data_IF_032282896948
#
_entry.id   IF_032282896948
#
_cell.length_a   1.000
_cell.length_b   1.000
_cell.length_c   1.000
_cell.angle_alpha   90.00
_cell.angle_beta   90.00
_cell.angle_gamma   90.00
#
_symmetry.space_group_name_H-M   'P 1'
#
loop_
_entity.id
_entity.type
_entity.pdbx_description
1 polymer ?
#
# COMPACT_ATOMS: atom_id res chain seq x y z
N UNK A 1 20.19 7.70 -15.02
CA UNK A 1 19.07 7.85 -15.45
C UNK A 1 17.95 7.95 -14.21
N UNK A 2 17.67 9.18 -13.88
CA UNK A 2 17.22 9.57 -12.77
C UNK A 2 15.23 8.99 -12.99
N UNK A 3 14.80 8.14 -12.16
CA UNK A 3 13.22 7.73 -12.50
C UNK A 3 12.08 9.14 -11.59
N UNK A 4 11.60 9.45 -11.90
CA UNK A 4 10.08 9.46 -11.57
C UNK A 4 9.25 9.19 -11.33
N UNK A 5 8.93 9.70 -9.77
CA UNK A 5 8.08 9.62 -8.73
C UNK A 5 7.08 10.47 -8.83
N UNK A 6 5.90 10.11 -9.15
CA UNK A 6 4.19 10.89 -9.30
C UNK A 6 3.59 10.42 -7.88
N UNK A 7 3.33 11.58 -7.08
CA UNK A 7 2.98 11.30 -5.81
C UNK A 7 1.15 12.27 -5.79
N UNK A 8 0.29 12.01 -6.88
CA UNK A 8 -0.61 12.14 -6.64
C UNK A 8 -1.77 11.76 -5.44
N UNK A 9 -2.51 13.43 -4.77
CA UNK A 9 -3.10 12.50 -4.08
C UNK A 9 -5.01 13.31 -4.45
N UNK A 10 -5.25 12.43 -5.27
CA UNK A 10 -6.81 11.98 -5.56
C UNK A 10 -7.75 11.39 -4.41
N UNK A 11 -7.96 12.54 -4.05
CA UNK A 11 -9.11 12.71 -2.36
C UNK A 11 -10.46 12.95 -3.41
N UNK A 12 -11.28 12.34 -3.82
CA UNK A 12 -12.97 12.80 -3.85
C UNK A 12 -13.93 12.28 -2.87
N UNK A 13 -13.14 12.35 -1.46
CA UNK A 13 -14.46 11.83 -0.49
C UNK A 13 -13.43 11.55 1.13
N UNK A 14 -13.30 12.86 1.19
CA UNK A 14 -13.70 13.72 2.20
C UNK A 14 -12.64 14.80 2.95
N UNK A 15 -13.37 15.91 2.20
CA UNK A 15 -12.40 17.74 2.51
C UNK A 15 -10.72 17.66 2.16
N UNK A 16 -10.52 19.01 2.67
CA UNK A 16 -9.38 19.14 2.57
C UNK A 16 -8.42 17.86 3.58
N UNK A 17 -8.41 17.13 3.77
CA UNK A 17 -7.34 16.43 4.58
C UNK A 17 -6.23 15.80 3.84
N UNK A 18 -5.27 16.60 4.94
CA UNK A 18 -3.90 16.68 4.30
C UNK A 18 -2.93 15.63 4.31
N UNK A 19 -1.95 14.63 3.53
CA UNK A 19 -1.36 13.60 3.89
C UNK A 19 0.07 14.28 4.19
N UNK A 20 0.79 13.67 5.26
CA UNK A 20 1.88 13.82 5.25
C UNK A 20 2.95 12.40 4.89
N UNK A 21 3.46 12.77 3.52
CA UNK A 21 4.14 11.73 3.03
C UNK A 21 4.96 11.47 3.68
N UNK A 22 5.58 10.37 3.94
CA UNK A 22 7.00 9.88 4.66
C UNK A 22 7.92 8.98 3.52
N UNK A 23 9.16 9.00 3.34
CA UNK A 23 9.88 8.07 2.65
C UNK A 23 11.34 7.71 2.81
N UNK A 24 11.36 6.47 2.90
CA UNK A 24 12.81 5.75 3.49
C UNK A 24 13.34 5.28 2.68
N UNK A 25 14.13 5.46 2.64
CA UNK A 25 15.63 5.27 1.60
C UNK A 25 16.44 3.63 2.13
N UNK A 26 16.03 2.64 2.24
CA UNK A 26 17.29 1.67 2.35
C UNK A 26 18.28 1.56 1.68
N UNK A 27 18.76 1.71 0.63
CA UNK A 27 19.62 1.89 -0.22
C UNK A 27 19.47 2.43 -2.03
N UNK A 28 20.18 2.85 -2.31
CA UNK A 28 20.55 3.73 -2.93
C UNK A 28 20.81 4.88 -3.42
N UNK A 29 20.09 6.02 -3.27
CA UNK A 29 20.05 7.58 -3.86
C UNK A 29 18.85 7.45 -3.68
N UNK A 30 17.86 8.01 -2.92
CA UNK A 30 16.93 8.50 -2.38
C UNK A 30 16.14 10.14 -2.85
N UNK A 31 15.56 10.64 -2.46
CA UNK A 31 14.94 11.91 -3.23
C UNK A 31 15.42 13.01 -2.94
N UNK A 32 16.35 12.87 -1.49
CA UNK A 32 16.44 14.17 -1.32
C UNK A 32 16.14 14.87 0.60
N UNK A 33 14.66 13.89 0.26
CA UNK A 33 13.99 14.00 1.63
C UNK A 33 13.09 13.12 1.92
N UNK A 34 13.00 12.84 3.05
CA UNK A 34 12.42 11.93 4.40
C UNK A 34 10.63 12.15 4.30
N UNK A 35 10.25 13.01 3.72
CA UNK A 35 8.86 12.99 3.95
C UNK A 35 8.87 14.31 4.41
N UNK A 36 7.22 14.54 3.78
CA UNK A 36 6.80 16.28 3.57
C UNK A 36 4.91 16.30 3.31
N UNK A 37 4.43 17.60 3.67
CA UNK A 37 2.93 17.84 3.80
C UNK A 37 2.87 17.91 2.19
N UNK A 38 1.81 17.05 1.78
CA UNK A 38 1.18 16.85 0.74
C UNK A 38 -0.50 17.11 0.98
N UNK A 39 -0.92 18.32 0.17
CA UNK A 39 -1.96 18.78 0.25
C UNK A 39 -2.94 17.74 -0.64
N UNK A 40 -4.29 18.38 -0.91
CA UNK A 40 -5.59 17.53 -1.02
C UNK A 40 -5.08 18.35 -2.61
N UNK A 41 -5.42 16.71 -3.79
CA UNK A 41 -5.34 17.17 -5.14
C UNK A 41 -3.86 17.61 -5.24
N UNK A 42 -2.79 18.07 -4.49
CA UNK A 42 -1.33 18.29 -5.28
C UNK A 42 -0.79 16.87 -5.43
N UNK A 43 0.33 17.17 -6.49
CA UNK A 43 1.48 15.89 -7.20
C UNK A 43 2.83 16.69 -6.44
N UNK A 44 3.53 15.40 -6.38
CA UNK A 44 4.75 16.05 -5.81
C UNK A 44 5.73 15.00 -6.80
N UNK A 45 5.96 15.71 -7.81
CA UNK A 45 7.54 14.68 -8.89
C UNK A 45 8.86 14.73 -8.26
N UNK A 46 9.31 13.30 -7.49
CA UNK A 46 10.48 13.09 -6.70
C UNK A 46 11.19 12.24 -7.95
N UNK A 47 12.23 12.31 -7.45
CA UNK A 47 14.15 11.37 -8.09
C UNK A 47 14.53 10.63 -7.45
N UNK A 48 14.75 9.21 -7.99
CA UNK A 48 15.48 8.38 -7.23
C UNK A 48 16.33 7.88 -8.14
N UNK A 49 17.53 7.25 -7.71
CA UNK A 49 18.64 6.51 -8.36
C UNK A 49 18.40 4.83 -8.66
N UNK A 50 18.73 4.89 -9.44
CA UNK A 50 18.24 3.49 -10.34
C UNK A 50 18.67 2.06 -9.93
N UNK A 51 19.24 2.08 -8.81
CA UNK A 51 19.36 1.40 -7.48
C UNK A 51 18.75 1.30 -6.11
N UNK A 52 17.92 2.42 -6.15
CA UNK A 52 17.09 2.55 -4.83
C UNK A 52 16.26 1.58 -4.61
N UNK A 53 15.95 1.41 -3.29
CA UNK A 53 15.15 0.60 -2.30
C UNK A 53 15.02 0.96 -1.79
N UNK A 54 14.11 1.48 -1.48
CA UNK A 54 12.86 1.96 -0.41
C UNK A 54 11.61 2.07 -0.11
N UNK A 55 10.72 2.37 0.40
CA UNK A 55 9.12 2.77 0.43
C UNK A 55 9.00 3.94 1.15
N UNK A 56 7.09 4.27 0.72
CA UNK A 56 6.73 5.22 0.80
C UNK A 56 5.39 4.94 1.33
N UNK A 57 5.20 5.79 2.43
CA UNK A 57 3.64 5.88 3.10
C UNK A 57 3.03 7.18 2.99
N UNK A 58 1.60 7.13 3.54
CA UNK A 58 1.01 8.34 3.75
C UNK A 58 1.12 8.21 5.56
N UNK A 59 1.04 9.84 6.14
CA UNK A 59 1.06 9.81 7.25
C UNK A 59 -0.45 10.82 7.68
N UNK A 60 -1.30 10.38 8.81
CA UNK A 60 -2.60 11.13 8.70
C UNK A 60 -2.88 11.80 9.98
N UNK A 61 -3.76 12.86 10.85
CA UNK A 61 -4.15 13.65 11.41
C UNK A 61 -3.02 13.98 11.70
N UNK A 62 -1.41 14.55 11.77
CA UNK A 62 -0.57 15.31 11.92
C UNK A 62 -0.66 16.84 12.19
N UNK A 63 0.21 16.80 13.12
CA UNK A 63 0.73 18.32 13.94
C UNK A 63 1.84 18.46 14.40
N UNK A 64 2.63 19.22 13.58
CA UNK A 64 4.01 19.84 13.68
C UNK A 64 3.97 21.14 14.08
N UNK A 65 5.08 21.45 14.72
CA UNK A 65 5.49 22.63 15.57
C UNK A 65 4.81 23.96 14.68
N UNK A 66 5.32 24.28 13.39
CA UNK A 66 5.40 25.03 11.94
C UNK A 66 4.58 24.17 11.11
N UNK A 67 3.47 24.86 10.46
CA UNK A 67 2.57 24.06 9.57
C UNK A 67 3.86 24.00 8.19
N UNK A 68 5.16 24.57 7.94
CA UNK A 68 6.57 24.12 7.28
C UNK A 68 6.83 23.23 7.10
N UNK A 69 6.36 21.83 8.10
CA UNK A 69 6.76 20.54 8.25
C UNK A 69 8.52 20.29 8.39
N UNK A 70 8.83 21.29 8.90
CA UNK A 70 10.31 21.02 9.28
C UNK A 70 11.03 20.92 10.63
N UNK A 71 9.88 20.79 11.63
CA UNK A 71 10.22 20.50 13.01
C UNK A 71 9.33 19.61 13.67
N UNK A 72 9.98 19.09 15.03
CA UNK A 72 9.62 18.22 15.78
C UNK A 72 7.71 18.73 15.98
N UNK A 73 6.61 17.71 16.74
CA UNK A 73 5.78 18.26 17.04
C UNK A 73 5.41 19.26 18.55
N UNK A 74 4.27 19.56 18.70
CA UNK A 74 4.38 20.38 19.64
C UNK A 74 3.81 19.66 20.92
N UNK A 75 4.43 18.21 20.83
CA UNK A 75 4.45 17.64 22.24
C UNK A 75 5.84 16.65 22.36
N UNK A 76 6.69 17.60 22.90
CA UNK A 76 8.39 16.59 23.13
C UNK A 76 7.70 15.27 24.02
N UNK A 77 7.56 14.29 23.25
CA UNK A 77 7.72 13.13 23.79
C UNK A 77 6.19 12.42 23.33
N UNK A 78 6.02 12.79 22.48
CA UNK A 78 4.49 12.31 21.93
C UNK A 78 4.59 11.82 20.68
N UNK A 79 3.50 11.04 19.45
CA UNK A 79 3.51 11.22 18.34
C UNK A 79 3.60 12.40 17.50
N UNK A 80 3.53 12.79 16.36
CA UNK A 80 3.29 14.04 15.51
C UNK A 80 1.66 13.56 14.85
N UNK A 81 1.91 12.33 14.12
CA UNK A 81 1.11 12.03 13.48
C UNK A 81 0.28 10.70 14.47
N UNK A 82 -1.41 10.68 14.17
CA UNK A 82 -1.87 9.22 14.63
C UNK A 82 -1.58 8.27 14.10
N UNK A 83 -1.01 7.89 12.90
CA UNK A 83 -1.06 6.80 11.85
C UNK A 83 0.51 6.90 11.05
N UNK A 84 1.31 5.96 10.80
CA UNK A 84 2.12 6.08 10.21
C UNK A 84 3.65 7.01 10.82
N UNK A 85 3.07 7.40 12.04
CA UNK A 85 4.08 8.54 12.60
C UNK A 85 5.84 7.55 12.25
N UNK A 86 6.77 8.56 12.32
CA UNK A 86 8.41 7.82 12.21
C UNK A 86 9.05 8.45 13.13
N UNK A 87 8.61 8.76 14.58
CA UNK A 87 9.39 9.04 15.63
C UNK A 87 9.17 10.82 15.71
N UNK A 88 7.92 11.23 15.06
CA UNK A 88 7.45 12.45 15.51
C UNK A 88 8.82 13.62 14.67
N UNK A 89 9.04 12.75 13.51
CA UNK A 89 9.77 13.99 12.53
C UNK A 89 9.18 14.09 11.24
N UNK A 90 9.15 15.07 10.42
CA UNK A 90 8.59 15.49 9.48
C UNK A 90 9.35 14.85 8.48
N UNK A 91 10.39 14.72 8.18
CA UNK A 91 11.41 14.09 7.58
C UNK A 91 11.90 12.62 8.16
N UNK A 92 11.50 11.76 7.74
CA UNK A 92 11.59 10.49 8.74
C UNK A 92 12.75 9.81 8.12
N UNK A 93 13.35 9.49 9.59
CA UNK A 93 14.80 8.99 9.62
C UNK A 93 14.32 6.94 9.70
N UNK A 94 13.48 6.53 9.97
CA UNK A 94 13.58 5.43 10.39
C UNK A 94 11.88 5.05 9.49
N UNK A 95 11.50 3.70 9.75
CA UNK A 95 9.76 3.19 10.06
C UNK A 95 9.17 4.33 10.88
N UNK A 96 7.76 4.03 10.52
CA UNK A 96 6.57 4.43 10.88
C UNK A 96 5.60 3.03 10.97
N UNK A 97 4.48 3.70 11.66
CA UNK A 97 2.97 2.42 11.70
C UNK A 97 2.00 2.81 12.79
N UNK A 98 1.18 2.14 12.47
CA UNK A 98 0.62 1.33 11.34
C UNK A 98 0.51 1.89 10.06
N UNK A 99 0.98 1.33 9.28
CA UNK A 99 0.85 2.46 8.06
C UNK A 99 0.80 0.95 6.56
N UNK A 100 -0.17 1.60 5.20
CA UNK A 100 0.15 1.02 3.90
C UNK A 100 1.14 1.08 3.14
N UNK A 101 2.25 0.35 3.04
CA UNK A 101 3.05 0.67 2.33
C UNK A 101 3.51 0.27 1.20
N UNK A 102 4.20 1.36 0.14
CA UNK A 102 3.92 1.17 -1.25
C UNK A 102 5.65 0.86 -1.24
N UNK A 103 6.28 0.04 -1.45
CA UNK A 103 7.52 -0.67 -1.43
C UNK A 103 7.97 -1.36 -2.67
N UNK A 104 9.65 -0.56 -2.92
CA UNK A 104 10.36 -0.25 -4.07
C UNK A 104 11.75 -0.94 -3.83
N UNK A 105 11.86 -2.35 -4.75
CA UNK A 105 14.06 -2.40 -5.20
C UNK A 105 13.74 -2.31 -6.49
N UNK A 106 14.40 -1.16 -7.16
CA UNK A 106 15.26 -1.30 -8.15
C UNK A 106 16.69 -2.33 -8.12
N UNK A 107 16.55 -3.17 -9.12
CA UNK A 107 17.33 -4.58 -9.18
C UNK A 107 18.40 -4.28 -10.47
N UNK A 108 18.96 -3.00 -10.41
CA UNK A 108 19.92 -2.50 -11.18
C UNK A 108 20.85 -3.56 -12.39
N UNK A 109 21.27 -4.80 -11.34
CA UNK A 109 22.09 -5.73 -11.71
C UNK A 109 21.11 -6.86 -12.93
N UNK A 110 20.09 -6.96 -12.46
CA UNK A 110 18.79 -7.68 -12.54
C UNK A 110 17.75 -7.26 -13.79
N UNK A 111 18.42 -5.89 -13.90
CA UNK A 111 17.30 -4.89 -14.79
C UNK A 111 15.94 -4.89 -14.60
N UNK A 112 15.29 -5.32 -13.12
CA UNK A 112 14.17 -5.47 -12.90
C UNK A 112 14.09 -4.36 -11.85
N UNK A 113 12.72 -4.10 -12.24
CA UNK A 113 11.92 -3.60 -11.01
C UNK A 113 11.16 -4.36 -9.86
N UNK A 114 11.65 -4.41 -8.66
CA UNK A 114 10.24 -4.51 -7.61
C UNK A 114 9.42 -4.04 -7.16
N UNK A 115 8.07 -3.88 -6.85
CA UNK A 115 7.23 -3.22 -6.02
C UNK A 115 6.17 -4.18 -5.81
N UNK A 116 5.36 -3.29 -4.26
CA UNK A 116 4.02 -4.01 -4.01
C UNK A 116 3.25 -3.13 -2.90
N UNK A 117 2.13 -3.25 -1.93
CA UNK A 117 1.63 -2.58 -1.36
C UNK A 117 1.95 -3.80 -0.90
N UNK A 118 2.21 -3.28 1.06
CA UNK A 118 2.34 -4.50 1.93
C UNK A 118 1.42 -3.77 3.03
N UNK A 119 0.86 -4.66 3.95
CA UNK A 119 0.17 -4.38 5.00
C UNK A 119 1.00 -5.15 6.40
N UNK A 120 1.88 -5.62 6.28
CA UNK A 120 3.11 -6.13 7.37
C UNK A 120 3.39 -5.04 8.73
N UNK A 121 3.01 -3.51 7.78
CA UNK A 121 3.83 -3.02 9.22
C UNK A 121 1.84 -2.32 9.63
N UNK A 122 0.98 -2.88 9.17
CA UNK A 122 -0.56 -2.97 9.45
C UNK A 122 -1.15 -1.71 8.37
N UNK A 123 -2.34 -1.31 8.17
CA UNK A 123 -3.09 -0.25 7.01
C UNK A 123 -3.75 1.23 8.14
N UNK A 124 -3.55 1.65 7.23
CA UNK A 124 -3.80 3.66 7.83
C UNK A 124 -4.58 4.00 6.08
N UNK A 125 -4.52 3.55 5.10
CA UNK A 125 -5.03 4.45 4.36
C UNK A 125 -4.85 3.38 3.02
N UNK A 126 -5.97 3.73 2.24
CA UNK A 126 -5.82 3.33 0.61
C UNK A 126 -4.59 3.11 -0.09
N UNK A 127 -3.99 2.54 -1.23
CA UNK A 127 -2.91 3.19 -1.93
C UNK A 127 -2.68 2.00 -3.15
N UNK A 128 -3.19 2.87 -3.74
CA UNK A 128 -2.27 2.23 -5.37
C UNK A 128 -1.42 2.68 -5.83
N UNK A 129 -0.30 1.65 -6.64
CA UNK A 129 0.80 2.12 -7.46
C UNK A 129 0.56 1.66 -8.91
N UNK A 130 0.77 2.78 -9.55
CA UNK A 130 0.19 3.15 -11.14
C UNK A 130 1.62 2.94 -11.36
N UNK A 131 2.36 2.03 -12.34
CA UNK A 131 3.23 2.05 -13.35
C UNK A 131 2.85 3.17 -13.93
N UNK A 132 4.42 3.74 -14.82
CA UNK A 132 4.20 5.16 -16.04
C UNK A 132 4.81 4.20 -16.82
N UNK A 133 4.58 2.61 -17.11
CA UNK A 133 5.60 1.93 -18.49
C UNK A 133 4.66 2.70 -19.51
N UNK A 134 3.20 3.06 -19.75
CA UNK A 134 2.30 3.44 -20.81
C UNK A 134 3.33 4.76 -21.32
N UNK A 135 3.65 5.77 -20.18
CA UNK A 135 4.71 6.73 -20.47
C UNK A 135 6.39 7.05 -21.22
N UNK A 136 6.41 5.38 -21.06
CA UNK A 136 7.99 5.41 -21.27
C UNK A 136 8.38 5.31 -22.82
N UNK A 137 9.31 5.74 -23.17
CA UNK A 137 9.98 5.81 -24.49
C UNK A 137 10.60 4.70 -24.70
N UNK A 138 10.36 3.44 -24.22
CA UNK A 138 11.16 2.41 -24.44
C UNK A 138 9.93 1.53 -24.94
N UNK A 139 9.86 0.97 -25.98
CA UNK A 139 8.79 0.21 -26.51
C UNK A 139 8.47 -1.65 -25.67
N UNK A 140 9.37 -1.67 -25.31
CA UNK A 140 9.18 -3.35 -24.06
C UNK A 140 8.62 -2.56 -23.13
N UNK A 141 8.38 -1.32 -22.23
CA UNK A 141 7.71 -0.69 -21.17
C UNK A 141 6.59 -0.79 -21.89
N UNK A 142 6.19 0.17 -22.91
CA UNK A 142 5.44 1.03 -23.38
C UNK A 142 4.15 -0.14 -23.51
N UNK A 143 4.55 -1.52 -23.75
CA UNK A 143 4.19 -2.58 -24.52
C UNK A 143 3.31 -2.82 -23.50
N UNK A 144 3.43 -2.68 -22.09
CA UNK A 144 3.24 -3.40 -21.01
C UNK A 144 1.46 -2.98 -20.74
N UNK A 145 0.89 -3.89 -20.62
CA UNK A 145 -0.80 -3.84 -20.15
C UNK A 145 -0.72 -3.43 -19.00
N UNK A 146 -1.22 -1.95 -18.80
CA UNK A 146 -1.60 -1.14 -17.05
C UNK A 146 -1.93 -2.31 -16.48
N UNK A 147 -3.41 -2.68 -16.60
CA UNK A 147 -4.29 -3.79 -15.72
C UNK A 147 -2.97 -5.08 -15.02
N UNK A 148 -1.88 -5.08 -15.84
CA UNK A 148 -1.38 -6.51 -14.80
C UNK A 148 -0.38 -5.63 -13.77
N UNK A 149 -0.21 -4.20 -14.04
CA UNK A 149 1.11 -3.93 -12.92
C UNK A 149 0.50 -2.22 -12.03
N UNK A 150 -0.91 -2.58 -11.99
CA UNK A 150 -1.46 -1.60 -11.22
C UNK A 150 -2.01 -1.74 -9.80
N UNK A 151 -1.10 -2.55 -8.94
CA UNK A 151 -2.07 -2.87 -7.67
C UNK A 151 -2.36 -1.31 -7.24
N UNK A 152 -3.54 -2.11 -6.56
CA UNK A 152 -4.92 -1.44 -5.49
C UNK A 152 -5.24 -1.67 -4.37
N UNK A 153 -5.36 -1.19 -3.36
CA UNK A 153 -5.46 -2.02 -1.82
C UNK A 153 -6.52 -0.97 -1.39
N UNK A 154 -7.48 -0.55 -1.41
CA UNK A 154 -9.00 -0.34 -0.75
C UNK A 154 -9.35 -1.22 0.76
N UNK A 155 -8.74 -1.16 1.95
CA UNK A 155 -9.40 -1.84 3.24
C UNK A 155 -10.18 -0.55 3.82
N UNK A 156 -9.95 -0.06 3.18
CA UNK A 156 -11.55 1.51 4.36
C UNK A 156 -12.80 1.49 3.29
N UNK A 157 -13.95 1.07 4.26
CA UNK A 157 -15.23 1.05 3.61
C UNK A 157 -15.86 2.47 3.21
N UNK A 158 -15.44 3.43 3.32
CA UNK A 158 -15.96 4.80 3.07
C UNK A 158 -15.46 5.06 1.48
N UNK A 159 -14.58 4.07 1.06
CA UNK A 159 -13.48 4.42 -0.24
C UNK A 159 -13.84 3.35 -1.24
N UNK A 160 -15.02 2.14 -0.55
CA UNK A 160 -15.14 1.06 -1.19
C UNK A 160 -15.97 1.05 -2.00
N UNK A 161 -16.00 0.66 -3.62
CA UNK A 161 -17.14 0.39 -4.13
C UNK A 161 -17.80 -0.63 -4.03
N UNK A 162 -19.46 -0.77 -4.44
CA UNK A 162 -19.94 -1.94 -4.11
C UNK A 162 -19.86 -2.86 -5.35
N UNK A 163 -19.88 -4.47 -4.53
CA UNK A 163 -19.74 -5.65 -5.82
C UNK A 163 -20.10 -5.04 -7.17
N UNK A 164 -19.99 -5.26 -8.13
CA UNK A 164 -20.30 -5.25 -9.38
C UNK A 164 -19.85 -3.71 -9.74
N UNK A 165 -19.09 -3.02 -9.33
CA UNK A 165 -18.44 -1.48 -9.71
C UNK A 165 -17.28 -2.52 -10.52
N UNK A 166 -17.03 -1.47 -11.88
CA UNK A 166 -15.57 -2.03 -12.16
C UNK A 166 -15.16 -0.67 -12.86
N UNK A 167 -15.52 0.24 -12.31
CA UNK A 167 -14.28 1.72 -12.29
C UNK A 167 -13.15 1.49 -12.05
N UNK A 168 -12.10 1.51 -13.38
CA UNK A 168 -10.88 1.58 -12.70
C UNK A 168 -9.83 2.84 -13.21
N UNK A 169 -10.60 3.74 -14.28
CA UNK A 169 -10.06 4.86 -14.92
C UNK A 169 -9.23 5.54 -14.34
N UNK A 170 -8.93 6.11 -12.73
CA UNK A 170 -8.52 6.55 -12.03
C UNK A 170 -7.00 5.79 -11.63
N UNK A 171 -6.87 4.41 -11.71
CA UNK A 171 -5.68 3.78 -12.04
C UNK A 171 -4.65 3.38 -13.19
N UNK A 172 -4.89 4.24 -13.84
CA UNK A 172 -4.15 4.03 -15.19
C UNK A 172 -4.64 2.99 -16.25
N UNK A 173 -5.95 2.40 -15.97
CA UNK A 173 -6.12 1.85 -17.00
C UNK A 173 -7.51 2.16 -17.78
N UNK A 174 -7.60 1.37 -18.64
CA UNK A 174 -8.83 2.07 -19.97
C UNK A 174 -9.58 0.83 -20.38
N UNK A 175 -10.34 1.24 -21.08
CA UNK A 175 -11.67 -0.06 -21.46
C UNK A 175 -10.96 -1.11 -22.21
N UNK A 176 -9.57 -0.83 -22.76
CA UNK A 176 -9.08 -2.13 -23.56
C UNK A 176 -8.64 -3.06 -22.47
N UNK A 177 -8.00 -2.52 -21.61
CA UNK A 177 -7.02 -2.94 -20.19
C UNK A 177 -7.86 -2.87 -18.92
N UNK A 178 -8.94 -3.35 -18.77
CA UNK A 178 -9.57 -3.24 -17.45
C UNK A 178 -9.07 -4.25 -16.70
N UNK A 179 -9.04 -3.40 -15.28
CA UNK A 179 -8.56 -3.80 -14.19
C UNK A 179 -9.23 -5.18 -13.67
N UNK A 180 -8.45 -6.49 -13.25
CA UNK A 180 -8.93 -7.19 -12.84
C UNK A 180 -9.16 -7.12 -10.64
N UNK A 181 -10.47 -6.65 -10.77
CA UNK A 181 -11.08 -6.13 -9.41
C UNK A 181 -11.78 -7.41 -8.62
N UNK A 182 -11.42 -6.98 -7.34
CA UNK A 182 -11.85 -7.99 -6.23
C UNK A 182 -13.51 -7.74 -6.09
N UNK A 183 -14.24 -8.62 -6.22
CA UNK A 183 -16.08 -8.74 -6.59
C UNK A 183 -16.73 -9.32 -5.35
N UNK A 184 -15.90 -10.26 -4.26
CA UNK A 184 -16.10 -11.45 -3.36
C UNK A 184 -16.54 -10.27 -2.36
N UNK A 185 -15.94 -9.80 -1.37
CA UNK A 185 -16.23 -8.70 -0.65
C UNK A 185 -16.75 -7.63 -0.08
N UNK A 186 -17.88 -7.40 0.69
CA UNK A 186 -18.52 -6.55 0.81
C UNK A 186 -18.54 -5.06 1.57
N UNK A 187 -18.97 -3.95 1.57
CA UNK A 187 -18.63 -3.35 2.48
C UNK A 187 -18.68 -3.64 3.56
N UNK A 188 -19.83 -3.99 4.13
CA UNK A 188 -19.67 -4.73 5.52
C UNK A 188 -18.54 -6.05 6.03
N UNK A 189 -18.14 -6.60 5.29
CA UNK A 189 -16.61 -7.52 5.29
C UNK A 189 -15.42 -7.09 5.40
N UNK A 190 -15.66 -5.02 4.64
CA UNK A 190 -14.28 -4.15 5.37
C UNK A 190 -14.54 -3.63 5.80
N UNK A 191 -15.71 -3.49 6.57
CA UNK A 191 -15.88 -2.56 7.73
C UNK A 191 -15.31 -3.47 8.98
N UNK A 192 -15.28 -5.15 8.88
CA UNK A 192 -14.86 -5.93 10.17
C UNK A 192 -13.59 -6.39 10.03
N UNK A 193 -13.28 -6.39 8.95
CA UNK A 193 -11.87 -7.07 8.43
C UNK A 193 -10.86 -7.15 9.75
N UNK A 194 -10.64 -6.05 9.84
CA UNK A 194 -9.78 -5.38 11.00
C UNK A 194 -9.66 -5.93 12.42
N UNK A 195 -9.12 -7.04 13.10
CA UNK A 195 -9.27 -7.52 14.16
C UNK A 195 -9.70 -6.93 15.33
N UNK A 196 -10.68 -6.40 16.34
CA UNK A 196 -10.86 -5.92 17.29
C UNK A 196 -9.75 -5.62 18.26
N UNK A 197 -8.55 -6.14 18.55
CA UNK A 197 -7.77 -5.78 19.25
C UNK A 197 -6.12 -5.03 18.82
N UNK A 198 -6.68 -5.29 17.41
CA UNK A 198 -5.93 -3.98 16.33
C UNK A 198 -5.92 -3.33 15.74
N UNK A 199 -7.30 -2.30 16.28
CA UNK A 199 -8.11 -1.18 16.13
C UNK A 199 -7.07 -0.28 16.59
N UNK A 200 -6.74 0.58 16.09
CA UNK A 200 -6.01 2.12 17.01
C UNK A 200 -7.36 2.68 17.44
N UNK A 201 -8.18 2.78 16.78
CA UNK A 201 -9.71 3.87 17.69
C UNK A 201 -10.40 2.72 17.68
N UNK A 202 -10.65 1.53 18.76
CA UNK A 202 -11.76 0.19 19.22
C UNK A 202 -12.90 1.62 19.52
N UNK A 203 -14.00 0.98 19.53
CA UNK A 203 -15.46 1.55 19.99
C UNK A 203 -15.42 1.22 21.60
N UNK A 204 -15.82 1.98 21.79
CA UNK A 204 -15.82 2.20 23.77
C UNK A 204 -16.51 1.03 24.28
N UNK A 205 -15.93 0.83 25.28
CA UNK A 205 -16.32 -0.56 26.15
C UNK A 205 -17.69 -0.66 26.46
N UNK A 206 -18.69 -1.61 26.38
CA UNK A 206 -19.61 -1.39 27.25
C UNK A 206 -19.50 -1.42 28.97
N UNK A 207 -20.83 -1.18 29.68
CA UNK A 207 -20.38 -0.71 31.03
C UNK A 207 -19.83 -1.72 31.87
N UNK A 208 -20.00 -2.98 31.74
CA UNK A 208 -18.91 -3.90 32.52
C UNK A 208 -17.43 -3.67 32.40
N UNK A 209 -16.87 -3.17 31.20
CA UNK A 209 -15.66 -3.33 30.64
C UNK A 209 -15.44 -4.23 29.71
N UNK A 210 -15.81 -5.30 29.74
CA UNK A 210 -15.66 -6.45 28.55
C UNK A 210 -16.41 -6.21 27.36
N UNK A 211 -15.73 -6.70 26.26
CA UNK A 211 -16.77 -7.05 24.96
C UNK A 211 -17.05 -8.16 24.77
N UNK A 212 -18.75 -8.75 25.38
CA UNK A 212 -19.52 -9.56 24.87
C UNK A 212 -18.63 -9.92 23.94
N UNK A 213 -18.84 -11.68 23.66
CA UNK A 213 -18.34 -12.40 22.62
C UNK A 213 -19.63 -13.31 21.89
N UNK A 214 -20.12 -13.64 21.09
CA UNK A 214 -19.61 -13.13 20.20
C UNK A 214 -19.44 -11.18 19.63
N UNK A 215 -18.40 -10.21 19.34
CA UNK A 215 -18.39 -8.80 19.23
C UNK A 215 -19.41 -8.32 18.08
N UNK A 216 -20.14 -9.49 17.18
CA UNK A 216 -20.70 -9.25 16.23
C UNK A 216 -21.69 -7.88 16.68
N UNK A 217 -22.47 -7.51 18.12
CA UNK A 217 -23.20 -6.35 18.07
C UNK A 217 -22.72 -5.28 18.26
N UNK A 218 -21.59 -4.94 18.37
CA UNK A 218 -20.53 -3.99 18.47
C UNK A 218 -20.45 -2.55 17.39
N UNK A 219 -21.38 -2.09 17.10
CA UNK A 219 -20.72 -0.97 16.08
C UNK A 219 -19.70 -0.70 15.78
N UNK A 220 -18.74 -1.06 15.38
CA UNK A 220 -17.48 -0.45 14.65
C UNK A 220 -17.37 1.13 14.10
N UNK A 221 -16.31 1.75 14.39
CA UNK A 221 -16.22 3.13 13.85
C UNK A 221 -16.10 2.42 11.93
N UNK A 222 -17.10 3.54 11.01
CA UNK A 222 -16.90 3.54 9.96
C UNK A 222 -15.29 3.38 9.51
N UNK A 223 -14.12 3.76 9.92
CA UNK A 223 -13.01 3.71 9.58
C UNK A 223 -12.35 3.92 11.17
N UNK A 224 -10.94 2.81 10.94
CA UNK A 224 -10.28 2.64 12.26
C UNK A 224 -9.00 1.78 11.39
N UNK A 225 -7.52 2.54 11.83
CA UNK A 225 -6.57 2.36 11.03
C UNK A 225 -5.95 1.08 12.03
N UNK A 226 -5.54 0.20 11.47
CA UNK A 226 -5.57 -1.69 11.84
C UNK A 226 -3.60 -1.73 11.79
N UNK A 227 -3.42 -2.11 13.34
CA UNK A 227 -2.11 -2.86 13.86
C UNK A 227 -1.80 -3.51 12.71
N UNK A 228 -0.89 -4.14 12.23
CA UNK A 228 -0.26 -5.66 12.13
C UNK A 228 -0.41 -6.33 13.48
N UNK A 229 -0.15 -7.73 13.21
CA UNK A 229 0.23 -8.33 14.43
C UNK A 229 1.37 -8.47 15.40
N UNK A 230 2.20 -8.07 13.70
CA UNK A 230 3.58 -8.01 14.30
C UNK A 230 3.96 -6.63 15.28
N UNK A 231 3.83 -5.63 14.62
CA UNK A 231 3.21 -3.96 15.42
C UNK A 231 2.62 -4.11 16.80
N UNK A 232 1.99 -4.83 17.02
CA UNK A 232 0.72 -4.94 18.03
C UNK A 232 1.67 -5.90 18.92
N UNK A 233 2.38 -6.96 18.80
CA UNK A 233 2.73 -8.00 19.87
C UNK A 233 3.99 -8.32 19.49
N UNK A 234 4.95 -7.87 18.88
CA UNK A 234 6.24 -7.87 19.13
C UNK A 234 6.55 -9.17 19.33
N UNK A 235 5.94 -10.49 18.73
CA UNK A 235 6.31 -11.62 19.24
C UNK A 235 7.10 -12.55 17.71
N UNK A 236 7.96 -13.29 17.88
CA UNK A 236 8.35 -14.08 16.66
C UNK A 236 7.61 -15.03 15.96
N UNK A 237 6.60 -14.88 16.27
CA UNK A 237 5.70 -16.37 15.31
C UNK A 237 4.70 -14.85 14.33
N UNK A 238 4.93 -13.63 14.78
CA UNK A 238 3.65 -12.66 14.23
C UNK A 238 4.70 -11.28 13.19
N UNK A 239 6.06 -11.42 13.99
CA UNK A 239 7.21 -10.42 13.04
C UNK A 239 8.16 -11.61 12.39
N UNK A 240 7.69 -12.95 12.11
CA UNK A 240 8.72 -13.91 11.53
C UNK A 240 10.40 -14.03 12.07
N UNK A 241 10.62 -14.07 13.12
CA UNK A 241 12.05 -13.84 13.42
C UNK A 241 12.13 -15.09 14.29
N UNK A 242 13.22 -14.82 14.70
CA UNK A 242 14.18 -16.06 15.21
C UNK A 242 13.74 -17.74 14.79
N UNK A 243 12.97 -18.33 15.51
CA UNK A 243 12.49 -19.78 14.93
C UNK A 243 11.01 -19.66 14.48
N UNK A 244 10.72 -18.54 13.67
CA UNK A 244 9.41 -17.99 12.91
C UNK A 244 10.52 -17.70 11.59
N UNK A 245 11.66 -17.44 11.53
CA UNK A 245 12.44 -16.70 10.61
C UNK A 245 12.60 -17.69 9.08
N UNK A 246 11.50 -18.49 8.59
CA UNK A 246 11.28 -19.37 7.15
C UNK A 246 9.79 -19.16 7.44
N UNK A 247 9.60 -19.55 5.83
CA UNK A 247 8.36 -19.53 5.27
C UNK A 247 8.04 -20.75 5.62
N UNK A 248 8.84 -21.85 6.31
CA UNK A 248 7.74 -22.97 6.85
C UNK A 248 7.09 -23.10 8.35
N UNK A 249 7.98 -22.61 8.87
CA UNK A 249 7.81 -21.99 10.32
C UNK A 249 7.08 -20.57 10.49
N UNK A 250 6.89 -19.82 9.85
CA UNK A 250 5.97 -18.78 9.60
C UNK A 250 4.91 -18.57 8.91
N UNK A 251 3.51 -19.26 9.83
CA UNK A 251 2.33 -19.18 9.47
C UNK A 251 1.10 -17.61 9.53
N UNK A 252 -0.08 -17.96 8.47
CA UNK A 252 -0.14 -16.91 8.12
C UNK A 252 -0.99 -16.76 9.66
N UNK A 253 -1.66 -15.30 10.34
CA UNK A 253 -2.10 -14.73 11.16
C UNK A 253 -3.48 -14.69 10.99
N UNK A 254 -4.80 -14.40 11.72
CA UNK A 254 -6.04 -13.98 11.87
C UNK A 254 -5.84 -12.82 10.95
N UNK A 255 -5.13 -12.13 11.55
CA UNK A 255 -5.12 -10.29 10.94
C UNK A 255 -4.41 -10.71 9.01
N UNK A 256 -3.32 -11.64 9.24
CA UNK A 256 -3.17 -11.93 7.84
C UNK A 256 -3.80 -12.65 6.87
N UNK A 257 -4.47 -12.83 7.22
CA UNK A 257 -5.35 -13.63 6.56
C UNK A 257 -6.69 -12.90 5.73
N UNK A 258 -7.14 -11.58 7.32
CA UNK A 258 -8.40 -11.17 6.56
C UNK A 258 -8.01 -9.54 5.93
N UNK A 259 -6.50 -9.14 6.05
CA UNK A 259 -5.73 -8.42 4.98
C UNK A 259 -5.74 -9.01 3.63
N UNK A 260 -5.58 -10.42 3.66
CA UNK A 260 -5.46 -10.63 2.16
C UNK A 260 -6.34 -11.10 1.63
N UNK A 261 -8.00 -11.06 2.06
CA UNK A 261 -9.54 -11.16 1.70
C UNK A 261 -9.40 -9.79 1.11
N UNK A 262 -9.07 -8.67 1.61
CA UNK A 262 -9.36 -7.24 1.51
C UNK A 262 -8.60 -6.53 0.62
N UNK A 263 -6.96 -6.64 0.56
CA UNK A 263 -6.25 -6.81 -0.54
C UNK A 263 -5.46 -8.21 -0.65
N UNK A 264 -5.97 -8.79 -1.83
CA UNK A 264 -5.50 -9.78 -2.61
C UNK A 264 -4.02 -9.84 -3.31
N UNK A 265 -3.61 -8.71 -3.48
CA UNK A 265 -2.41 -8.01 -4.72
C UNK A 265 -1.42 -7.53 -3.30
N UNK A 266 -1.54 -7.36 -2.21
CA UNK A 266 -0.80 -6.71 -1.26
C UNK A 266 -0.46 -7.99 -0.36
N UNK A 267 0.84 -7.27 0.02
CA UNK A 267 1.39 -8.33 1.59
C UNK A 267 0.67 -8.35 2.67
N UNK A 268 1.04 -9.56 3.27
CA UNK A 268 -0.35 -9.35 4.38
C UNK A 268 0.50 -9.96 5.68
N UNK A 269 1.50 -10.36 5.77
CA UNK A 269 2.44 -10.69 6.41
C UNK A 269 4.39 -10.71 5.58
N UNK A 270 5.43 -11.29 6.48
CA UNK A 270 6.85 -11.10 6.32
C UNK A 270 6.65 -12.38 5.28
N UNK A 271 6.03 -13.37 5.38
CA UNK A 271 6.73 -14.44 4.45
C UNK A 271 5.14 -14.70 3.62
N UNK A 272 4.09 -13.40 3.40
CA UNK A 272 3.13 -14.04 2.06
C UNK A 272 3.79 -14.46 1.25
N UNK A 273 2.44 -15.25 0.73
CA UNK A 273 2.81 -15.95 -1.11
C UNK A 273 3.88 -15.18 -1.85
N UNK A 274 4.65 -15.62 -2.56
CA UNK A 274 5.71 -15.13 -3.83
C UNK A 274 4.50 -14.55 -4.81
N UNK A 275 3.14 -14.57 -4.63
CA UNK A 275 2.33 -13.83 -5.71
C UNK A 275 1.76 -12.71 -5.29
N UNK A 276 3.00 -11.95 -3.84
CA UNK A 276 2.45 -10.73 -3.59
C UNK A 276 2.82 -9.70 -4.33
N UNK A 277 4.51 -9.85 -5.19
CA UNK A 277 5.20 -8.68 -5.32
C UNK A 277 5.31 -8.70 -7.20
N UNK A 278 5.37 -7.61 -7.65
CA UNK A 278 5.65 -6.96 -8.91
C UNK A 278 6.30 -7.07 -9.63
N UNK A 279 6.87 -7.38 -10.48
CA UNK A 279 8.26 -7.41 -11.02
C UNK A 279 8.11 -7.08 -12.41
N UNK A 280 8.75 -6.02 -12.93
CA UNK A 280 8.51 -5.56 -14.89
C UNK A 280 9.94 -5.15 -14.82
N UNK A 281 10.19 -4.79 -16.17
CA UNK A 281 11.48 -4.33 -16.81
C UNK A 281 11.78 -3.08 -16.08
N UNK A 282 13.09 -2.90 -15.84
CA UNK A 282 13.32 -1.51 -14.84
C UNK A 282 13.45 -0.50 -16.39
N UNK A 283 12.48 0.30 -16.09
CA UNK A 283 12.87 1.34 -16.86
C UNK A 283 11.35 2.67 -16.59
N UNK A 284 10.84 2.19 -16.00
CA UNK A 284 9.36 3.32 -15.71
C UNK A 284 9.73 3.40 -14.45
N UNK A 285 9.03 4.95 -14.46
CA UNK A 285 8.72 5.58 -13.31
C UNK A 285 7.13 5.20 -12.60
N UNK A 286 6.91 5.04 -11.79
CA UNK A 286 5.82 5.13 -10.59
C UNK A 286 5.03 6.01 -10.21
N UNK A 287 4.07 5.74 -9.57
CA UNK A 287 3.26 7.02 -9.06
C UNK A 287 2.39 6.39 -7.81
N UNK A 288 2.30 6.98 -6.43
CA UNK A 288 1.58 6.29 -5.48
C UNK A 288 0.40 7.11 -5.14
N UNK A 289 -0.63 7.00 -5.37
CA UNK A 289 -1.94 7.85 -5.49
C UNK A 289 -2.41 6.93 -3.78
N UNK A 290 -2.82 8.43 -3.28
CA UNK A 290 -3.01 8.00 -1.84
C UNK A 290 -4.32 8.22 -2.10
N UNK A 291 -5.51 7.24 -0.46
CA UNK A 291 -6.86 7.48 -0.86
C UNK A 291 -7.43 6.88 -1.85
N UNK A 292 -7.40 6.25 -2.91
CA UNK A 292 -8.34 5.89 -3.80
C UNK A 292 -9.49 5.30 -3.76
N UNK A 293 -10.25 5.91 -4.54
CA UNK A 293 -11.93 5.48 -4.30
C UNK A 293 -12.07 4.05 -5.60
N UNK A 294 -12.82 3.01 -5.40
CA UNK A 294 -12.98 1.69 -6.06
C UNK A 294 -13.02 0.54 -5.23
N UNK A 295 -11.96 -0.33 -6.26
CA UNK A 295 -11.95 -2.25 -5.06
C UNK A 295 -10.85 -1.96 -5.11
N UNK A 296 -10.32 -3.03 -4.11
CA UNK A 296 -9.05 -3.87 -4.80
C UNK A 296 -8.57 -4.25 -5.47
N UNK A 297 -7.23 -4.65 -6.26
CA UNK A 297 -6.98 -5.46 -7.30
C UNK A 297 -7.11 -6.98 -6.84
N UNK A 298 -7.13 -8.06 -8.11
CA UNK A 298 -7.15 -9.22 -7.74
C UNK A 298 -6.54 -9.63 -9.09
N UNK A 299 -5.20 -8.59 -9.40
CA UNK A 299 -4.13 -9.06 -10.74
C UNK A 299 -3.33 -10.39 -10.29
N UNK A 300 -2.33 -10.37 -9.41
CA UNK A 300 -1.97 -11.73 -9.21
C UNK A 300 -2.91 -12.94 -9.45
N UNK A 301 -3.89 -12.75 -8.51
CA UNK A 301 -4.68 -14.23 -9.13
C UNK A 301 -5.14 -14.08 -10.36
N UNK A 302 -5.02 -13.33 -11.30
CA UNK A 302 -5.63 -12.82 -12.40
C UNK A 302 -4.98 -13.78 -13.99
N UNK A 303 -3.66 -13.16 -13.48
CA UNK A 303 -2.67 -13.06 -14.86
C UNK A 303 -1.45 -13.30 -14.15
N UNK A 304 -1.31 -14.09 -12.75
CA UNK A 304 0.25 -14.96 -12.73
C UNK A 304 0.98 -15.23 -13.20
N UNK A 305 0.61 -16.19 -14.01
CA UNK A 305 1.05 -16.45 -15.50
C UNK A 305 1.73 -15.65 -16.10
N UNK A 306 1.32 -14.92 -16.82
CA UNK A 306 1.52 -13.81 -17.27
C UNK A 306 2.98 -12.69 -17.00
N UNK A 307 2.50 -12.40 -15.46
CA UNK A 307 3.69 -11.89 -14.24
C UNK A 307 4.53 -12.62 -14.60
N UNK A 308 4.79 -13.48 -14.38
CA UNK A 308 5.93 -14.65 -14.86
C UNK A 308 6.79 -14.79 -15.52
N UNK A 309 5.85 -14.69 -16.62
CA UNK A 309 6.19 -14.90 -18.12
C UNK A 309 6.98 -13.40 -18.22
N UNK A 310 6.83 -11.60 -18.23
CA UNK A 310 7.15 -10.92 -18.09
C UNK A 310 8.35 -10.88 -17.08
N UNK A 311 8.61 -11.31 -15.51
CA UNK A 311 9.58 -11.22 -15.10
C UNK A 311 10.77 -12.00 -15.61
N UNK A 312 10.49 -13.22 -15.90
CA UNK A 312 11.52 -13.92 -16.89
C UNK A 312 11.94 -13.18 -17.95
N UNK A 313 11.14 -13.02 -19.18
CA UNK A 313 11.59 -12.83 -20.39
C UNK A 313 11.73 -10.92 -20.03
N UNK A 314 11.38 -10.11 -19.70
CA UNK A 314 11.53 -9.10 -19.66
C UNK A 314 10.64 -8.24 -20.89
N UNK A 315 9.42 -9.22 -21.39
CA UNK A 315 8.90 -8.70 -22.96
C UNK A 315 7.80 -9.45 -22.14
N UNK A 316 6.53 -8.58 -23.00
CA UNK A 316 5.76 -8.69 -23.19
C UNK A 316 5.16 -9.98 -24.11
N UNK A 317 4.84 -11.11 -24.15
CA UNK A 317 4.25 -11.96 -24.96
C UNK A 317 3.30 -11.62 -26.06
N UNK A 318 3.18 -12.07 -27.73
CA UNK A 318 1.31 -11.35 -27.67
C UNK A 318 0.87 -12.29 -27.27
N UNK A 319 0.43 -13.64 -26.59
CA UNK A 319 -0.47 -13.92 -25.67
C UNK A 319 -1.01 -12.90 -24.64
N UNK A 320 0.10 -12.15 -24.32
CA UNK A 320 -0.36 -10.87 -22.64
C UNK A 320 -1.00 -9.87 -23.89
N UNK A 321 -0.18 -9.46 -25.28
CA UNK A 321 -0.68 -8.07 -25.59
C UNK A 321 -2.18 -8.51 -26.69
N UNK A 322 -2.62 -10.04 -27.04
CA UNK A 322 -3.64 -10.21 -27.27
C UNK A 322 -5.07 -10.45 -26.07
N UNK A 323 -4.71 -10.30 -25.02
CA UNK A 323 -5.79 -10.32 -23.91
C UNK A 323 -7.06 -10.13 -24.02
N UNK A 324 -7.32 -9.09 -25.28
CA UNK A 324 -8.70 -8.15 -25.51
C UNK A 324 -8.95 -9.17 -27.15
N UNK A 325 -8.90 -10.33 -27.63
CA UNK A 325 -9.23 -10.65 -28.45
C UNK A 325 -9.78 -12.01 -28.00
#
# INVERSE_FOLDING_TARGET
MVKSFRLPNELYYHGDEVIYTAILTQSGTGPGTGGFRLDTNANKELQVSADWVGRVWGRTNCTFFDNSGSMNSSNPGGTACATGDCGNLVECQGAGGPATLAEFTYASSQKQSFYDISLVDGYNLPIAIRSLVSESDDPDLANIPPNLVNPVCIGSPALLAPPGDTSDQDFGTNSSYPLPLEQTISVADVADWCPFPLLILPPERPTDGVYPYPDDVIKRPIFSPCESACSKWNKPQYCCTGSHADPDSCQPSYYSTQAKKVCPDAYSFAYDDQTSTFIIPQGAGFEVVFCPSGRSTNILATFGDQLAELAQTGHVSRAIRDLDE
#
